data_IF_556193371019
#
_entry.id   IF_556193371019
#
_cell.length_a   1.000
_cell.length_b   1.000
_cell.length_c   1.000
_cell.angle_alpha   90.00
_cell.angle_beta   90.00
_cell.angle_gamma   90.00
#
_symmetry.space_group_name_H-M   'P 1'
#
loop_
_entity.id
_entity.type
_entity.pdbx_description
1 polymer ?
#
# COMPACT_ATOMS: atom_id res chain seq x y z
N UNK A 1 5.04 5.52 -13.84
CA UNK A 1 4.00 5.08 -12.80
C UNK A 1 4.20 5.94 -11.52
N UNK A 2 2.87 5.85 -10.43
CA UNK A 2 2.72 6.73 -9.30
C UNK A 2 2.79 5.58 -8.27
N UNK A 3 3.45 5.32 -7.69
CA UNK A 3 3.51 4.48 -6.53
C UNK A 3 1.97 4.79 -5.37
N UNK A 4 1.17 3.73 -5.15
CA UNK A 4 0.08 4.27 -4.40
C UNK A 4 0.33 4.03 -2.90
N UNK A 5 1.16 2.40 -2.67
CA UNK A 5 1.78 2.58 -1.53
C UNK A 5 2.64 3.13 -0.81
N UNK A 6 3.16 3.42 -0.11
CA UNK A 6 4.83 3.84 0.66
C UNK A 6 5.43 2.35 0.95
N UNK A 7 5.44 1.89 0.05
CA UNK A 7 5.86 -0.07 0.52
C UNK A 7 6.66 -0.62 -0.90
N UNK A 8 7.56 -1.32 -0.91
CA UNK A 8 8.34 -1.91 -1.95
C UNK A 8 7.43 -2.18 -3.33
N UNK A 9 7.36 -2.09 -4.31
CA UNK A 9 6.37 -1.81 -5.86
C UNK A 9 6.07 -3.52 -5.80
N UNK A 10 7.04 -4.57 -5.06
CA UNK A 10 6.36 -6.17 -5.35
C UNK A 10 5.34 -6.33 -4.43
N UNK A 11 5.36 -5.52 -3.34
CA UNK A 11 4.16 -5.66 -2.17
C UNK A 11 2.45 -5.17 -3.07
N UNK A 12 2.88 -3.92 -3.94
CA UNK A 12 1.84 -3.10 -4.56
C UNK A 12 0.50 -4.10 -4.90
N UNK A 13 0.68 -5.29 -5.43
CA UNK A 13 -0.67 -5.93 -5.97
C UNK A 13 -1.00 -6.65 -4.71
N UNK A 14 -0.35 -6.89 -3.92
CA UNK A 14 -0.71 -7.71 -2.55
C UNK A 14 -1.22 -7.27 -1.73
N UNK A 15 -1.03 -5.60 -1.33
CA UNK A 15 -1.85 -5.09 -0.53
C UNK A 15 -2.98 -4.58 -1.63
N UNK A 16 -2.90 -4.32 -2.62
CA UNK A 16 -4.45 -3.92 -3.56
C UNK A 16 -5.64 -5.26 -3.22
N UNK A 17 -5.12 -6.60 -4.04
CA UNK A 17 -5.89 -7.62 -3.87
C UNK A 17 -5.89 -8.04 -2.00
N UNK A 18 -5.59 -7.50 -0.95
CA UNK A 18 -5.90 -7.86 -0.11
C UNK A 18 -7.43 -6.77 0.25
N UNK A 19 -6.64 -5.23 0.32
CA UNK A 19 -8.20 -4.07 0.28
C UNK A 19 -9.27 -4.55 -0.40
N UNK A 20 -9.37 -5.34 -1.97
CA UNK A 20 -10.34 -5.55 -2.79
C UNK A 20 -11.38 -6.44 -2.17
N UNK A 21 -10.42 -7.75 -1.31
CA UNK A 21 -11.32 -8.64 -0.25
C UNK A 21 -11.59 -8.24 0.61
N UNK A 22 -11.21 -7.53 1.20
CA UNK A 22 -12.01 -6.82 2.82
C UNK A 22 -12.83 -6.08 2.16
N UNK A 23 -12.83 -5.00 1.02
CA UNK A 23 -13.86 -4.54 0.96
C UNK A 23 -15.11 -5.41 0.47
N UNK A 24 -14.72 -5.81 -0.81
CA UNK A 24 -15.89 -6.78 -1.78
C UNK A 24 -16.86 -7.18 -1.39
N UNK A 25 -16.48 -8.27 0.07
CA UNK A 25 -17.12 -9.20 1.02
C UNK A 25 -16.67 -8.64 2.31
N UNK A 26 -16.97 -7.23 2.30
CA UNK A 26 -17.28 -6.75 3.87
C UNK A 26 -16.66 -7.23 5.06
N UNK A 27 -15.60 -7.73 5.04
CA UNK A 27 -14.90 -8.43 6.37
C UNK A 27 -14.34 -7.60 6.95
N UNK A 28 -14.74 -7.79 8.21
CA UNK A 28 -14.16 -7.50 9.47
C UNK A 28 -12.74 -7.71 9.50
N UNK A 29 -11.69 -7.00 10.03
CA UNK A 29 -10.60 -7.41 10.63
C UNK A 29 -10.34 -8.83 11.59
N UNK A 30 -10.82 -9.00 12.15
CA UNK A 30 -11.36 -9.98 13.21
C UNK A 30 -11.76 -11.35 12.34
N UNK A 31 -12.36 -11.29 11.23
CA UNK A 31 -12.78 -12.72 10.68
C UNK A 31 -11.98 -13.24 9.42
N UNK A 32 -10.91 -12.55 9.78
CA UNK A 32 -9.54 -13.04 8.78
C UNK A 32 -8.68 -13.74 9.40
N UNK A 33 -8.78 -15.34 9.31
CA UNK A 33 -8.24 -16.21 9.92
C UNK A 33 -6.47 -16.26 10.08
N UNK A 34 -6.52 -16.73 8.24
CA UNK A 34 -4.97 -16.82 7.76
C UNK A 34 -5.36 -16.08 6.09
N UNK A 35 -4.10 -15.80 5.84
CA UNK A 35 -3.59 -15.35 4.00
C UNK A 35 -2.72 -16.31 3.12
N UNK A 36 -3.08 -16.57 2.24
CA UNK A 36 -1.75 -17.22 1.22
C UNK A 36 -1.75 -15.60 0.08
N UNK A 37 -0.59 -15.94 0.05
CA UNK A 37 0.36 -14.58 -1.19
C UNK A 37 0.62 -15.80 -2.08
N UNK A 38 0.55 -15.75 -3.21
CA UNK A 38 0.91 -16.50 -4.25
C UNK A 38 1.35 -15.49 -5.55
N UNK A 39 3.20 -15.42 -5.41
CA UNK A 39 3.83 -14.16 -6.28
C UNK A 39 5.21 -14.94 -6.97
N UNK A 40 5.58 -14.12 -8.12
CA UNK A 40 6.72 -14.97 -9.05
C UNK A 40 7.87 -14.96 -7.99
N UNK A 41 8.98 -15.81 -8.71
CA UNK A 41 10.32 -16.10 -7.86
C UNK A 41 10.99 -14.78 -7.34
N UNK A 42 11.01 -13.86 -8.61
CA UNK A 42 11.47 -12.24 -8.37
C UNK A 42 11.17 -12.15 -6.90
N UNK A 43 9.19 -11.57 -7.04
CA UNK A 43 9.29 -11.30 -6.04
C UNK A 43 9.11 -11.58 -4.60
N UNK A 44 9.10 -12.93 -4.52
CA UNK A 44 9.42 -13.81 -2.96
C UNK A 44 10.80 -13.35 -2.80
N UNK A 45 12.11 -13.33 -3.53
CA UNK A 45 13.65 -13.14 -3.67
C UNK A 45 13.23 -11.59 -2.92
N UNK A 46 12.57 -10.66 -3.17
CA UNK A 46 12.59 -9.34 -2.13
C UNK A 46 11.90 -9.19 -1.00
N UNK A 47 10.18 -9.93 -0.87
CA UNK A 47 9.11 -9.56 -0.38
C UNK A 47 8.65 -11.23 0.41
N UNK A 48 8.91 -12.16 -0.01
CA UNK A 48 8.62 -13.49 0.57
C UNK A 48 9.48 -13.76 1.61
N UNK A 49 10.26 -13.40 2.28
CA UNK A 49 10.83 -13.92 3.77
C UNK A 49 10.08 -13.70 4.87
N UNK A 50 10.04 -14.74 5.29
CA UNK A 50 9.06 -14.22 7.08
C UNK A 50 9.42 -12.97 7.59
N UNK A 51 8.48 -12.69 8.18
CA UNK A 51 8.37 -11.04 8.26
C UNK A 51 8.74 -10.98 9.95
N UNK A 52 10.13 -10.24 10.37
CA UNK A 52 11.25 -10.21 11.25
C UNK A 52 11.65 -8.73 12.09
N UNK A 53 10.51 -8.44 12.81
CA UNK A 53 11.01 -6.71 13.00
C UNK A 53 12.01 -6.17 14.11
N UNK A 54 12.63 -7.43 14.30
CA UNK A 54 14.06 -7.35 15.37
C UNK A 54 14.75 -6.33 14.81
N UNK A 55 15.34 -6.14 13.65
CA UNK A 55 16.54 -5.26 13.58
C UNK A 55 16.37 -4.25 12.86
N UNK A 56 15.84 -4.08 12.04
CA UNK A 56 14.87 -2.92 11.71
C UNK A 56 13.63 -2.90 11.14
N UNK A 57 13.24 -2.49 11.65
CA UNK A 57 11.44 -2.84 11.62
C UNK A 57 11.00 -2.09 10.65
N UNK A 58 11.24 -0.78 10.45
CA UNK A 58 10.67 -0.02 9.25
C UNK A 58 10.97 -0.63 7.85
N UNK A 59 11.66 -1.23 7.69
CA UNK A 59 12.42 -1.92 6.36
C UNK A 59 11.72 -3.34 6.16
N UNK A 60 12.01 -3.80 7.16
CA UNK A 60 11.05 -5.13 7.38
C UNK A 60 9.85 -5.03 7.05
N UNK A 61 8.70 -4.06 7.64
CA UNK A 61 7.28 -3.90 7.18
C UNK A 61 7.35 -3.20 5.31
N UNK A 62 8.43 -2.44 4.82
CA UNK A 62 8.39 -2.26 3.62
C UNK A 62 8.54 -2.99 2.82
N UNK A 63 9.59 -4.39 3.16
CA UNK A 63 9.46 -5.33 2.47
C UNK A 63 8.90 -6.75 3.05
N UNK A 64 7.89 -6.92 3.43
CA UNK A 64 7.27 -7.79 3.51
C UNK A 64 5.73 -8.08 3.23
N UNK A 65 5.66 -9.37 2.43
CA UNK A 65 4.58 -9.45 1.56
C UNK A 65 3.15 -9.72 2.87
N UNK A 66 3.97 -10.45 4.44
CA UNK A 66 2.81 -10.96 5.19
C UNK A 66 2.56 -9.89 6.24
N UNK A 67 3.77 -8.56 6.01
CA UNK A 67 3.17 -7.46 7.38
C UNK A 67 2.56 -6.75 6.27
N UNK A 68 2.31 -6.76 5.01
CA UNK A 68 1.69 -5.90 4.13
C UNK A 68 0.38 -6.62 4.08
N UNK A 69 0.15 -7.58 4.10
CA UNK A 69 -1.44 -8.02 4.19
C UNK A 69 -1.88 -7.89 5.42
N UNK A 70 -1.31 -8.42 6.93
CA UNK A 70 -1.62 -7.80 7.80
C UNK A 70 -1.83 -6.49 8.25
N UNK A 71 -1.22 -5.83 7.95
CA UNK A 71 -1.62 -4.06 8.34
C UNK A 71 -2.92 -3.96 7.02
N UNK A 72 -2.57 -4.49 5.80
CA UNK A 72 -4.27 -4.10 5.09
C UNK A 72 -5.47 -4.62 5.68
N UNK A 73 -5.62 -5.85 6.45
CA UNK A 73 -6.41 -6.32 7.26
C UNK A 73 -6.91 -5.48 8.26
N UNK A 74 -6.28 -5.29 9.08
CA UNK A 74 -5.97 -5.16 10.61
C UNK A 74 -6.33 -3.40 10.50
N UNK A 75 -5.70 -2.49 9.91
CA UNK A 75 -5.84 -1.10 9.40
C UNK A 75 -7.20 -0.75 8.22
N UNK A 76 -7.49 -1.64 7.12
CA UNK A 76 -7.78 -1.20 5.80
C UNK A 76 -7.35 -0.71 5.37
N UNK A 77 -6.21 -0.26 5.50
CA UNK A 77 -4.97 0.77 4.60
C UNK A 77 -3.44 0.04 4.71
N UNK A 78 -2.98 1.01 4.11
CA UNK A 78 -1.22 0.41 4.02
C UNK A 78 -0.80 2.14 3.92
N UNK A 79 -0.17 2.67 4.76
CA UNK A 79 -0.29 4.42 4.31
C UNK A 79 1.05 4.59 4.95
N UNK A 80 1.65 5.93 5.34
CA UNK A 80 3.25 6.07 5.77
C UNK A 80 3.09 5.66 7.57
N UNK A 81 2.03 6.29 8.32
CA UNK A 81 1.77 6.08 9.24
C UNK A 81 1.84 4.57 9.90
N UNK A 82 1.49 3.39 8.72
CA UNK A 82 1.49 2.39 8.64
C UNK A 82 2.54 1.66 9.17
N UNK A 83 3.91 2.23 8.83
CA UNK A 83 5.32 2.03 8.45
C UNK A 83 6.58 2.58 9.48
N UNK A 84 5.47 3.06 10.28
CA UNK A 84 6.73 3.48 11.59
C UNK A 84 7.09 2.28 12.40
N UNK A 85 8.38 2.49 13.37
CA UNK A 85 9.10 1.38 13.97
C UNK A 85 7.49 0.72 14.89
N UNK A 86 6.77 1.75 15.58
CA UNK A 86 6.05 1.41 16.42
C UNK A 86 4.89 0.71 15.99
N UNK A 87 4.43 0.91 14.25
CA UNK A 87 3.77 0.43 13.54
C UNK A 87 3.74 -0.97 13.22
N UNK A 88 5.16 -1.03 13.21
CA UNK A 88 5.95 -2.65 12.30
C UNK A 88 6.08 -3.88 13.67
N UNK A 89 5.79 -2.69 14.45
CA UNK A 89 6.27 -3.80 16.15
C UNK A 89 4.80 -4.18 16.59
N UNK A 90 3.90 -3.54 16.21
CA UNK A 90 2.44 -3.64 16.42
C UNK A 90 2.26 -5.56 16.83
N UNK A 91 1.66 -5.97 18.09
CA UNK A 91 1.64 -7.10 18.32
C UNK A 91 0.21 -8.14 17.21
N UNK A 92 -0.63 -7.50 17.39
CA UNK A 92 -1.71 -7.92 16.39
C UNK A 92 -1.65 -7.79 14.80
N UNK A 93 -1.24 -7.13 14.28
CA UNK A 93 -0.15 -7.12 12.93
C UNK A 93 0.51 -8.39 13.04
N UNK A 94 1.58 -8.51 14.16
CA UNK A 94 2.55 -9.04 13.62
C UNK A 94 2.07 -10.57 14.11
N UNK A 95 0.81 -11.06 14.67
CA UNK A 95 0.02 -11.96 14.95
C UNK A 95 -0.20 -12.24 13.41
N UNK A 96 -0.85 -11.40 13.13
CA UNK A 96 -1.45 -11.57 11.60
C UNK A 96 -0.63 -12.08 11.05
N UNK A 97 0.36 -10.85 10.52
CA UNK A 97 1.78 -11.70 9.49
C UNK A 97 2.60 -13.13 9.65
N UNK A 98 2.26 -13.71 11.03
CA UNK A 98 2.87 -15.00 11.12
C UNK A 98 1.93 -15.83 10.55
N UNK A 99 0.75 -15.66 10.21
CA UNK A 99 -0.12 -16.57 9.42
C UNK A 99 -0.74 -16.17 8.54
N UNK A 100 -0.01 -15.55 7.93
CA UNK A 100 0.18 -15.16 5.92
C UNK A 100 1.35 -16.18 5.64
N UNK A 101 1.51 -17.22 4.66
CA UNK A 101 1.93 -17.44 3.93
C UNK A 101 2.25 -17.21 2.54
N UNK A 102 3.29 -17.27 2.02
CA UNK A 102 3.70 -16.87 1.08
C UNK A 102 4.13 -18.16 -0.20
N UNK A 103 3.32 -18.40 -1.18
CA UNK A 103 3.77 -19.44 -2.32
C UNK A 103 4.11 -19.35 -3.88
N UNK A 104 5.10 -19.35 -4.08
CA UNK A 104 6.17 -19.07 -5.49
C UNK A 104 5.28 -19.91 -5.96
N UNK A 105 4.99 -18.83 -7.08
CA UNK A 105 4.22 -19.30 -8.63
C UNK A 105 5.21 -19.47 -9.65
N UNK A 106 5.79 -20.60 -9.78
CA UNK A 106 6.89 -20.63 -10.75
C UNK A 106 6.98 -20.38 -12.41
N UNK A 107 5.62 -20.43 -12.50
CA UNK A 107 4.81 -20.23 -13.83
C UNK A 107 4.50 -18.68 -13.66
N UNK A 108 4.59 -17.97 -13.49
CA UNK A 108 4.50 -16.39 -13.06
C UNK A 108 5.56 -15.40 -13.29
N UNK A 109 6.05 -15.28 -14.12
CA UNK A 109 7.31 -14.37 -14.66
C UNK A 109 7.47 -12.62 -13.95
N UNK A 110 6.26 -12.39 -13.88
CA UNK A 110 6.17 -11.03 -13.40
C UNK A 110 6.88 -10.56 -12.05
N UNK A 111 7.98 -9.29 -12.44
CA UNK A 111 8.63 -8.70 -11.41
C UNK A 111 7.73 -8.07 -10.66
N UNK A 112 6.94 -7.01 -10.80
CA UNK A 112 5.83 -6.71 -9.55
C UNK A 112 4.73 -6.99 -9.75
N UNK A 113 3.81 -7.83 -10.60
CA UNK A 113 2.74 -8.81 -10.90
C UNK A 113 2.77 -9.92 -11.76
N UNK A 114 2.30 -10.58 -12.23
CA UNK A 114 0.29 -10.68 -11.18
C UNK A 114 1.21 -11.07 -9.48
N UNK A 115 0.06 -11.18 -8.72
CA UNK A 115 0.06 -11.47 -7.66
C UNK A 115 -1.44 -12.26 -7.09
N UNK A 116 -1.16 -13.20 -6.49
CA UNK A 116 -2.85 -13.91 -5.85
C UNK A 116 -3.13 -14.00 -4.42
N UNK A 117 -4.28 -13.32 -4.00
CA UNK A 117 -4.19 -13.05 -2.65
C UNK A 117 -5.38 -13.77 -1.95
N UNK A 118 -5.25 -14.95 -1.49
CA UNK A 118 -6.33 -15.66 -0.90
C UNK A 118 -6.57 -15.11 0.63
N UNK A 119 -7.63 -14.72 1.58
CA UNK A 119 -8.26 -14.70 2.53
C UNK A 119 -8.91 -16.24 2.88
N UNK A 120 -8.60 -16.42 4.44
CA UNK A 120 -9.48 -17.48 4.74
C UNK A 120 -9.74 -16.97 5.93
N UNK A 121 -11.14 -16.97 5.83
CA UNK A 121 -12.38 -17.00 7.56
C UNK A 121 -13.27 -18.37 7.99
N UNK A 122 -14.19 -17.92 8.72
CA UNK A 122 -14.88 -19.06 9.60
C UNK A 122 -15.58 -19.63 8.28
N UNK A 123 -16.13 -18.90 7.09
CA UNK A 123 -16.91 -19.16 6.33
C UNK A 123 -16.85 -19.48 4.79
N UNK A 124 -15.07 -19.50 4.57
CA UNK A 124 -14.67 -20.18 3.54
C UNK A 124 -13.31 -19.00 3.17
N UNK A 125 -12.65 -19.33 2.24
CA UNK A 125 -12.12 -18.48 1.43
C UNK A 125 -12.02 -17.25 0.15
N UNK A 126 -11.44 -16.68 -0.16
CA UNK A 126 -11.88 -15.44 -0.79
C UNK A 126 -11.05 -15.32 -1.46
N UNK A 127 -10.63 -15.63 -2.81
CA UNK A 127 -9.93 -14.97 -3.78
C UNK A 127 -9.21 -13.82 -4.53
N UNK A 128 -8.74 -13.18 -4.75
CA UNK A 128 -8.52 -11.89 -5.34
C UNK A 128 -7.04 -11.72 -6.46
N UNK A 129 -6.95 -11.76 -7.69
CA UNK A 129 -5.79 -11.94 -8.32
C UNK A 129 -5.78 -10.03 -9.02
N UNK A 130 -4.66 -9.73 -8.69
CA UNK A 130 -3.98 -8.40 -9.41
C UNK A 130 -3.46 -8.66 -10.22
N UNK A 131 -3.93 -8.29 -11.67
CA UNK A 131 -2.69 -8.46 -12.95
C UNK A 131 -1.85 -7.37 -12.87
N UNK A 132 -2.13 -6.17 -12.25
CA UNK A 132 -0.96 -5.14 -13.03
C UNK A 132 -0.77 -4.22 -11.58
N UNK A 133 0.24 -3.50 -11.06
CA UNK A 133 0.38 -3.12 -9.92
C UNK A 133 -0.14 -1.67 -10.03
N UNK A 134 -1.25 -1.08 -8.98
CA UNK A 134 -1.61 0.24 -9.15
C UNK A 134 -0.76 1.18 -9.12
N UNK A 135 -0.73 2.24 -10.24
CA UNK A 135 -0.24 3.28 -10.09
C UNK A 135 0.33 2.71 -11.38
N UNK A 136 0.71 1.91 -12.39
CA UNK A 136 1.46 1.64 -13.47
C UNK A 136 0.28 2.05 -14.39
N UNK A 137 1.06 2.23 -15.92
CA UNK A 137 0.56 2.61 -16.99
C UNK A 137 -1.07 1.54 -17.32
N UNK A 138 -1.06 0.60 -16.62
CA UNK A 138 -2.15 -0.98 -17.02
C UNK A 138 -3.23 -0.66 -15.97
N UNK A 139 -2.71 -0.39 -15.02
CA UNK A 139 -3.37 0.18 -13.64
C UNK A 139 -3.23 1.31 -13.64
N UNK A 140 -3.63 2.66 -13.90
CA UNK A 140 -3.58 4.20 -13.36
C UNK A 140 -4.08 4.21 -12.37
N UNK A 141 -4.25 5.27 -11.28
CA UNK A 141 -4.58 6.10 -10.15
C UNK A 141 -5.49 7.07 -10.64
N UNK A 142 -6.35 6.37 -9.58
CA UNK A 142 -7.61 8.16 -10.47
C UNK A 142 -7.28 8.97 -9.59
N UNK A 143 -7.77 10.14 -10.01
CA UNK A 143 -7.50 11.99 -9.53
C UNK A 143 -7.68 11.80 -8.52
N UNK A 144 -8.72 10.89 -7.88
CA UNK A 144 -9.09 10.62 -6.42
C UNK A 144 -7.63 10.57 -5.55
N UNK A 145 -6.92 8.96 -5.80
CA UNK A 145 -5.99 8.15 -5.20
C UNK A 145 -4.83 9.29 -5.36
N UNK A 146 -4.34 9.87 -6.43
CA UNK A 146 -3.65 10.88 -6.63
C UNK A 146 -3.82 11.88 -5.29
N UNK A 147 -5.03 12.64 -5.36
CA UNK A 147 -5.29 13.49 -4.12
C UNK A 147 -4.77 13.16 -2.71
N UNK A 148 -5.53 12.10 -2.59
CA UNK A 148 -5.09 11.65 -0.95
C UNK A 148 -3.92 11.27 -0.92
N UNK A 149 -3.32 10.58 -1.94
CA UNK A 149 -1.53 10.60 -1.83
C UNK A 149 -0.75 11.53 -1.62
N UNK A 150 -0.94 12.87 -2.47
CA UNK A 150 -0.80 14.34 -2.12
C UNK A 150 -1.06 14.66 -1.23
N UNK A 151 -2.03 15.18 -0.82
CA UNK A 151 -2.55 15.35 0.98
C UNK A 151 -1.91 14.48 1.93
N UNK A 152 -1.62 13.02 1.89
CA UNK A 152 -1.40 12.15 2.47
C UNK A 152 0.25 12.89 3.21
N UNK A 153 1.06 12.92 1.48
CA UNK A 153 2.38 13.07 2.01
C UNK A 153 2.85 14.37 2.49
N UNK A 154 1.73 15.68 1.87
CA UNK A 154 2.28 17.23 1.92
C UNK A 154 1.99 17.39 4.07
N UNK A 155 1.04 16.53 4.50
CA UNK A 155 0.54 16.45 6.31
C UNK A 155 2.26 16.32 6.35
N UNK A 156 3.15 15.31 5.60
CA UNK A 156 4.03 14.56 6.56
C UNK A 156 5.33 15.30 6.10
N UNK A 157 5.56 16.59 5.92
CA UNK A 157 6.41 16.79 4.98
C UNK A 157 7.52 17.49 6.19
N UNK A 158 9.07 17.72 5.64
CA UNK A 158 9.66 18.71 6.25
C UNK A 158 8.95 19.89 6.98
N UNK A 159 7.74 20.44 6.24
CA UNK A 159 6.88 21.98 6.59
C UNK A 159 5.59 21.00 6.06
N UNK A 160 5.34 20.65 7.57
CA UNK A 160 3.72 19.91 6.99
C UNK A 160 2.47 20.79 6.57
N UNK A 161 1.64 20.62 5.53
CA UNK A 161 0.70 21.51 4.93
C UNK A 161 -0.09 20.75 5.74
N UNK A 162 -1.66 21.74 6.01
CA UNK A 162 -2.92 21.70 6.67
C UNK A 162 -3.63 21.50 4.81
N UNK A 163 -4.63 20.57 5.38
CA UNK A 163 -5.90 19.76 4.35
C UNK A 163 -6.00 20.86 3.45
N UNK A 164 -6.04 22.20 3.83
CA UNK A 164 -6.52 23.55 3.67
C UNK A 164 -5.27 24.04 2.68
N UNK A 165 -3.95 24.21 2.86
CA UNK A 165 -3.24 24.24 1.62
C UNK A 165 -2.72 22.88 0.97
N UNK A 166 -2.93 22.20 1.12
CA UNK A 166 -2.78 20.88 0.02
C UNK A 166 -3.86 21.23 -0.96
N UNK A 167 -4.71 21.39 -0.71
CA UNK A 167 -6.14 21.09 -1.47
C UNK A 167 -5.63 22.81 -2.67
N UNK A 168 -5.26 24.35 -1.61
CA UNK A 168 -4.97 25.09 -2.34
C UNK A 168 -3.64 24.69 -4.07
N UNK A 169 -3.13 23.78 -3.16
CA UNK A 169 -1.74 23.38 -3.91
C UNK A 169 -2.79 22.68 -5.16
N UNK A 170 -3.50 21.68 -4.79
CA UNK A 170 -4.45 20.79 -6.22
C UNK A 170 -4.85 21.49 -7.06
N UNK A 171 -5.77 22.72 -6.70
CA UNK A 171 -6.47 23.55 -7.78
C UNK A 171 -5.17 24.49 -8.20
N UNK A 172 -4.36 25.04 -7.74
CA UNK A 172 -3.21 25.35 -8.25
C UNK A 172 -2.36 24.80 -9.43
N UNK A 173 -2.52 23.92 -9.33
CA UNK A 173 -1.61 22.75 -10.34
C UNK A 173 -2.90 22.44 -11.53
N UNK A 174 -4.21 22.09 -11.13
CA UNK A 174 -5.14 21.91 -12.12
C UNK A 174 -5.35 23.25 -13.04
N UNK A 175 -4.97 24.61 -12.88
CA UNK A 175 -5.36 25.65 -12.96
C UNK A 175 -3.81 25.99 -13.76
N UNK A 176 -2.76 25.06 -13.58
CA UNK A 176 -1.53 25.85 -13.84
C UNK A 176 -1.20 26.37 -15.60
N UNK A 177 -1.94 25.65 -15.96
CA UNK A 177 -1.88 26.50 -17.49
C UNK A 177 -2.71 27.43 -18.34
N UNK A 178 -3.56 28.26 -17.20
CA UNK A 178 -4.06 29.28 -16.82
C UNK A 178 -3.29 30.38 -16.37
N UNK A 179 -2.23 30.37 -15.29
CA UNK A 179 -1.64 30.69 -14.79
C UNK A 179 -0.77 31.76 -15.30
N UNK A 180 -0.94 33.54 -15.78
CA UNK A 180 -0.08 34.24 -16.27
C UNK A 180 1.70 34.69 -15.40
N UNK A 181 1.67 34.17 -13.92
CA UNK A 181 2.66 33.98 -13.45
C UNK A 181 2.85 32.94 -12.37
N UNK A 182 3.80 32.05 -12.62
CA UNK A 182 3.92 30.96 -11.35
C UNK A 182 4.49 31.62 -9.93
N UNK A 183 4.44 32.85 -9.75
CA UNK A 183 4.95 33.60 -8.06
C UNK A 183 3.86 32.89 -7.30
N UNK A 184 2.31 32.81 -7.81
CA UNK A 184 1.51 31.97 -6.41
C UNK A 184 1.76 30.51 -6.38
N UNK A 185 2.26 29.99 -7.21
CA UNK A 185 2.64 28.19 -7.01
C UNK A 185 3.39 28.22 -5.96
N UNK A 186 4.60 29.35 -6.09
CA UNK A 186 5.70 28.90 -4.75
C UNK A 186 5.25 29.72 -3.81
N UNK A 187 4.23 30.99 -3.41
CA UNK A 187 4.01 30.94 -2.57
C UNK A 187 3.45 30.39 -2.05
N UNK A 188 2.44 29.42 -2.65
CA UNK A 188 1.55 28.25 -1.44
C UNK A 188 2.21 27.24 -1.36
N UNK A 189 3.57 26.81 -1.63
CA UNK A 189 4.37 25.73 -1.41
C UNK A 189 5.11 26.46 0.10
N UNK A 190 5.56 27.48 0.22
CA UNK A 190 6.31 28.18 1.15
C UNK A 190 5.81 28.47 2.22
N UNK A 191 4.80 28.77 2.58
CA UNK A 191 3.80 29.92 3.56
C UNK A 191 2.71 28.74 5.17
#
# INVERSE_FOLDING_TARGET
GIKKFPSCACNHAVIEGTLRLMSKHALAPDDVIDAVVRISPYMNTIVGAPYDPSNDAQVAAQFSAQYSVASAVRRGRVGLDDLTVEAARDPEVGALANQVRVEVDEGNQGLLAPATVILATADGRYKEEVLAIPGSADAALSDEDVRVKFTDCAARGPVPMSPTQANRMIDVVDELEKLDDLSMFFANAGS
#
